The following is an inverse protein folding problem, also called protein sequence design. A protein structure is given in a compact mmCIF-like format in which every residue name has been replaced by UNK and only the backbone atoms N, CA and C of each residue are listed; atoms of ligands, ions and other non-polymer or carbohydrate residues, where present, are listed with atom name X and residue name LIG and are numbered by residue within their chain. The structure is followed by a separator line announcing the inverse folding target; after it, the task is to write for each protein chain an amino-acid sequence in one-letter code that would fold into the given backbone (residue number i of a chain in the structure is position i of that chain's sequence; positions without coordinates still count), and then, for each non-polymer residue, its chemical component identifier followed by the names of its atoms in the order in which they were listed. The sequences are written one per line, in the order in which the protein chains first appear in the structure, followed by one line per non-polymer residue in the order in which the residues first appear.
data_IF_712459180374
#
_entry.id   IF_712459180374
#
_cell.length_a   1.000
_cell.length_b   1.000
_cell.length_c   1.000
_cell.angle_alpha   90.00
_cell.angle_beta   90.00
_cell.angle_gamma   90.00
#
_symmetry.space_group_name_H-M   'P 1'
#
loop_
_entity.id
_entity.type
_entity.pdbx_description
1 polymer ?
#
# COMPACT_ATOMS: atom_id res chain seq x y z
N UNK A 1 23.43 62.81 37.17
CA UNK A 1 22.78 63.25 36.13
C UNK A 1 21.58 64.14 37.15
N UNK A 2 21.55 65.31 36.27
CA UNK A 2 20.50 66.25 36.90
C UNK A 2 19.14 65.30 36.65
N UNK A 3 17.94 65.86 37.10
CA UNK A 3 16.49 65.41 37.58
C UNK A 3 16.50 65.54 35.80
N UNK A 4 16.54 66.30 34.88
CA UNK A 4 16.60 66.60 33.41
C UNK A 4 17.34 65.62 32.36
N UNK A 5 18.21 65.29 33.34
CA UNK A 5 18.96 64.25 32.25
C UNK A 5 18.12 63.34 32.47
N UNK A 6 17.15 62.35 33.87
CA UNK A 6 16.54 61.18 34.28
C UNK A 6 15.25 61.24 33.28
N UNK A 7 14.74 62.53 33.11
CA UNK A 7 13.58 62.81 32.51
C UNK A 7 13.93 62.48 31.22
N UNK A 8 14.83 62.98 30.55
CA UNK A 8 14.87 62.53 28.85
C UNK A 8 15.53 61.33 28.67
N UNK A 9 16.04 60.50 28.99
CA UNK A 9 16.21 59.34 28.85
C UNK A 9 15.23 58.42 29.02
N UNK A 10 14.75 58.56 30.28
CA UNK A 10 12.76 57.98 30.43
C UNK A 10 11.64 58.07 28.95
N UNK A 11 12.12 59.11 28.41
CA UNK A 11 10.95 59.64 27.31
C UNK A 11 12.16 58.87 26.15
N UNK A 12 13.46 59.23 25.83
CA UNK A 12 13.28 58.01 24.63
C UNK A 12 13.65 56.60 25.02
N UNK A 13 13.74 56.11 26.26
CA UNK A 13 13.31 54.32 26.59
C UNK A 13 11.88 54.31 25.53
N UNK A 14 10.89 55.44 26.63
CA UNK A 14 9.57 55.08 26.00
C UNK A 14 9.33 55.18 24.60
N UNK A 15 9.86 55.85 24.03
CA UNK A 15 10.09 56.05 22.30
C UNK A 15 10.21 54.83 21.78
N UNK A 16 11.11 54.24 22.20
CA UNK A 16 12.10 53.13 21.67
C UNK A 16 11.07 51.93 22.00
N UNK A 17 10.45 51.72 23.22
CA UNK A 17 9.50 50.59 23.21
C UNK A 17 7.98 50.87 22.80
N UNK A 18 8.30 52.00 22.43
CA UNK A 18 6.62 52.49 21.45
C UNK A 18 6.79 51.97 20.13
N UNK A 19 7.97 52.54 19.19
CA UNK A 19 8.26 52.11 17.99
C UNK A 19 8.75 50.15 17.88
N UNK A 20 9.59 49.66 19.26
CA UNK A 20 9.15 48.02 18.84
C UNK A 20 7.84 47.38 18.71
N UNK A 21 7.08 47.81 19.72
CA UNK A 21 5.60 47.24 19.85
C UNK A 21 4.87 47.61 18.54
N UNK A 22 4.86 48.98 17.83
CA UNK A 22 4.14 49.42 16.64
C UNK A 22 4.64 48.85 15.48
N UNK A 23 5.98 48.03 15.08
CA UNK A 23 6.72 47.53 14.12
C UNK A 23 6.05 46.12 14.44
N UNK A 24 5.80 45.43 15.66
CA UNK A 24 5.55 43.90 15.95
C UNK A 24 4.40 44.25 15.98
N UNK A 25 3.78 45.12 15.66
CA UNK A 25 2.16 45.31 15.43
C UNK A 25 1.74 45.59 13.97
N UNK A 26 2.29 45.75 13.30
CA UNK A 26 2.45 46.03 11.76
C UNK A 26 2.61 44.73 11.22
N UNK A 27 3.76 44.29 11.58
CA UNK A 27 3.98 42.68 11.13
C UNK A 27 3.10 41.72 11.25
N UNK A 28 2.32 41.73 12.82
CA UNK A 28 1.75 40.98 13.02
C UNK A 28 -0.03 41.17 12.04
N UNK A 29 -0.31 42.39 11.68
CA UNK A 29 -1.06 42.76 10.69
C UNK A 29 -1.07 42.51 9.29
N UNK A 30 0.43 42.75 9.21
CA UNK A 30 0.78 42.08 7.79
C UNK A 30 0.96 40.53 7.26
N UNK A 31 0.75 39.95 8.49
CA UNK A 31 0.97 38.55 8.38
C UNK A 31 -0.62 38.05 8.34
N UNK A 32 -1.31 38.84 9.17
CA UNK A 32 -2.48 38.35 9.05
C UNK A 32 -3.39 38.72 8.53
N UNK A 33 -2.78 39.88 7.21
CA UNK A 33 -3.41 39.92 5.85
C UNK A 33 -3.42 39.02 4.77
N UNK A 34 -1.70 38.32 4.53
CA UNK A 34 -1.27 37.99 4.20
C UNK A 34 -1.94 35.89 4.25
N UNK A 35 -2.42 35.78 5.38
CA UNK A 35 -3.29 34.69 5.62
C UNK A 35 -4.66 34.65 5.23
N UNK A 36 -5.28 35.94 5.19
CA UNK A 36 -6.33 36.04 4.68
C UNK A 36 -6.65 36.07 3.23
N UNK A 37 -5.44 36.31 2.18
CA UNK A 37 -5.58 36.22 0.80
C UNK A 37 -5.73 34.71 0.65
N UNK A 38 -6.83 34.29 0.11
CA UNK A 38 -6.99 32.89 -0.69
C UNK A 38 -5.68 32.52 -1.84
N UNK A 39 -4.51 31.76 -1.62
CA UNK A 39 -3.79 31.95 -2.27
C UNK A 39 -4.21 31.85 -4.05
N UNK A 40 -4.03 32.92 -5.34
CA UNK A 40 -4.25 32.81 -6.17
C UNK A 40 -4.22 31.59 -6.56
N UNK A 41 -5.26 30.57 -6.96
CA UNK A 41 -5.12 29.54 -7.91
C UNK A 41 -4.23 29.93 -9.32
N UNK A 42 -3.27 29.30 -9.55
CA UNK A 42 -2.77 29.49 -11.26
C UNK A 42 -4.02 28.99 -12.29
N UNK A 43 -4.00 29.99 -13.19
CA UNK A 43 -5.83 29.72 -13.61
C UNK A 43 -5.58 28.67 -14.82
N UNK A 44 -5.95 27.24 -14.00
CA UNK A 44 -5.88 26.46 -15.56
C UNK A 44 -6.35 26.68 -16.69
N UNK A 45 -5.80 26.45 -18.05
CA UNK A 45 -6.44 27.39 -19.40
C UNK A 45 -7.02 26.11 -20.14
N UNK A 46 -8.37 26.42 -19.11
CA UNK A 46 -9.86 25.64 -19.43
C UNK A 46 -10.32 26.30 -20.26
N UNK A 47 -10.91 26.91 -21.46
CA UNK A 47 -11.46 27.50 -22.73
C UNK A 47 -12.66 26.42 -22.56
N UNK A 48 -13.75 26.99 -22.57
CA UNK A 48 -15.32 26.37 -22.88
C UNK A 48 -15.10 25.43 -24.16
N UNK A 49 -14.52 25.92 -25.06
CA UNK A 49 -14.69 25.36 -26.55
C UNK A 49 -13.65 24.17 -25.92
N UNK A 50 -13.29 23.26 -25.02
CA UNK A 50 -12.58 21.91 -24.63
C UNK A 50 -13.30 21.43 -23.84
N UNK A 51 -14.40 22.01 -22.84
CA UNK A 51 -15.20 21.34 -22.00
C UNK A 51 -15.92 20.28 -22.20
N UNK A 52 -16.39 20.17 -23.61
CA UNK A 52 -17.25 18.91 -24.04
C UNK A 52 -15.98 17.89 -24.41
N UNK A 53 -14.99 18.13 -24.95
CA UNK A 53 -13.88 17.27 -25.14
C UNK A 53 -13.51 16.38 -23.60
N UNK A 54 -12.97 17.26 -22.77
CA UNK A 54 -12.31 16.97 -21.38
C UNK A 54 -13.81 15.98 -20.66
N UNK A 55 -15.03 15.99 -20.89
CA UNK A 55 -15.82 15.14 -20.19
C UNK A 55 -15.70 14.39 -20.83
N UNK A 56 -15.88 14.45 -21.87
CA UNK A 56 -15.60 12.84 -23.14
C UNK A 56 -14.87 11.86 -22.99
N UNK A 57 -13.18 12.75 -22.86
CA UNK A 57 -12.33 12.05 -22.28
C UNK A 57 -12.38 11.37 -20.94
N UNK A 58 -12.64 12.29 -20.04
CA UNK A 58 -12.96 11.61 -18.50
C UNK A 58 -13.72 10.23 -18.52
N UNK A 59 -15.05 10.55 -19.04
CA UNK A 59 -15.95 9.07 -19.04
C UNK A 59 -14.97 7.94 -19.70
N UNK A 60 -14.54 8.17 -21.01
CA UNK A 60 -13.85 6.97 -21.51
C UNK A 60 -12.08 6.63 -21.19
N UNK A 61 -12.08 7.42 -20.08
CA UNK A 61 -11.01 6.69 -19.00
C UNK A 61 -11.42 6.45 -18.13
N UNK A 62 -12.50 6.32 -17.39
CA UNK A 62 -13.19 5.81 -16.24
C UNK A 62 -13.58 4.38 -16.97
N UNK A 63 -14.22 4.05 -18.02
CA UNK A 63 -14.54 3.37 -18.62
C UNK A 63 -13.57 2.28 -19.40
N UNK A 64 -12.38 2.58 -19.20
CA UNK A 64 -10.92 2.19 -19.67
C UNK A 64 -10.91 1.99 -20.86
N UNK A 65 -11.68 2.78 -21.84
CA UNK A 65 -11.62 2.96 -23.29
C UNK A 65 -10.63 3.52 -23.41
N UNK A 66 -9.17 3.55 -23.35
CA UNK A 66 -7.95 4.54 -23.23
C UNK A 66 -7.64 5.25 -24.45
N UNK A 67 -8.47 4.30 -25.86
CA UNK A 67 -8.24 5.21 -27.14
C UNK A 67 -9.10 6.28 -27.41
N UNK A 68 -10.14 6.04 -27.03
CA UNK A 68 -11.26 6.77 -26.96
C UNK A 68 -10.93 8.30 -26.05
N UNK A 69 -10.23 7.83 -24.79
CA UNK A 69 -10.11 8.74 -23.97
C UNK A 69 -9.04 9.81 -24.30
N UNK A 70 -8.19 9.17 -25.12
CA UNK A 70 -6.45 9.98 -25.41
C UNK A 70 -6.89 10.56 -26.39
N UNK A 71 -7.88 10.63 -27.56
CA UNK A 71 -8.12 11.27 -28.75
C UNK A 71 -9.49 12.43 -27.99
N UNK A 72 -10.06 11.95 -27.16
CA UNK A 72 -10.72 13.27 -26.64
C UNK A 72 -10.12 14.20 -25.86
N UNK A 73 -8.88 13.73 -25.27
CA UNK A 73 -7.79 14.49 -24.58
C UNK A 73 -7.20 15.78 -25.73
N UNK A 74 -7.02 14.89 -26.84
CA UNK A 74 -5.93 15.63 -27.68
C UNK A 74 -7.01 16.68 -28.16
N UNK A 75 -8.25 16.17 -28.78
CA UNK A 75 -9.52 17.42 -29.18
C UNK A 75 -9.54 18.64 -28.10
N UNK A 76 -9.10 18.19 -26.82
CA UNK A 76 -9.52 19.28 -25.87
C UNK A 76 -7.97 19.90 -25.95
N UNK A 77 -6.73 19.47 -26.07
CA UNK A 77 -5.44 19.93 -26.01
C UNK A 77 -5.70 20.66 -27.46
N UNK A 78 -6.23 20.66 -28.68
CA UNK A 78 -6.65 21.16 -29.41
C UNK A 78 -7.08 22.58 -29.44
N UNK A 79 -8.66 22.29 -28.99
CA UNK A 79 -9.01 23.56 -28.22
C UNK A 79 -8.41 24.59 -27.53
N UNK A 80 -7.25 24.21 -26.90
CA UNK A 80 -6.62 25.36 -25.86
C UNK A 80 -6.21 24.74 -24.47
N UNK A 81 -6.94 23.42 -23.97
CA UNK A 81 -6.99 23.23 -22.96
C UNK A 81 -4.96 22.91 -22.37
N UNK A 82 -5.00 23.29 -21.27
CA UNK A 82 -3.31 23.17 -20.85
C UNK A 82 -3.67 22.93 -19.25
N UNK A 83 -3.21 22.05 -18.62
CA UNK A 83 -2.78 21.86 -17.10
C UNK A 83 -2.37 20.53 -16.71
N UNK A 84 -1.71 20.23 -15.70
CA UNK A 84 -1.37 19.00 -15.54
C UNK A 84 -2.16 17.78 -15.69
N UNK A 85 -3.01 17.89 -14.96
CA UNK A 85 -3.84 16.64 -15.17
C UNK A 85 -4.17 15.98 -16.69
N UNK A 86 -4.52 16.72 -17.48
CA UNK A 86 -4.98 16.31 -18.50
C UNK A 86 -3.46 15.62 -19.32
N UNK A 87 -2.43 16.05 -19.29
CA UNK A 87 -0.86 15.63 -19.63
C UNK A 87 -1.23 14.28 -19.32
N UNK A 88 -1.52 14.52 -17.55
CA UNK A 88 -1.21 13.05 -17.05
C UNK A 88 -1.99 11.69 -17.23
N UNK A 89 -3.28 12.36 -17.51
CA UNK A 89 -4.67 11.64 -18.00
C UNK A 89 -3.89 10.92 -19.81
N UNK A 90 -3.30 11.74 -20.39
CA UNK A 90 -3.02 11.26 -21.62
C UNK A 90 -2.06 10.67 -21.89
N UNK A 91 -0.58 10.69 -20.77
CA UNK A 91 0.51 9.93 -20.04
C UNK A 91 0.02 8.32 -19.80
N UNK A 92 -1.24 8.30 -18.96
CA UNK A 92 -2.02 7.37 -18.52
C UNK A 92 -2.52 6.23 -19.48
N UNK A 93 -3.11 7.03 -20.68
CA UNK A 93 -3.66 6.36 -21.75
C UNK A 93 -2.58 5.44 -22.92
N UNK A 94 -1.59 6.61 -23.18
CA UNK A 94 -0.30 5.83 -24.16
C UNK A 94 0.23 4.81 -23.25
N UNK A 95 0.20 5.18 -21.73
CA UNK A 95 1.40 2.96 -21.65
C UNK A 95 0.30 2.41 -21.29
N UNK A 96 -1.17 2.56 -21.52
CA UNK A 96 -1.88 1.65 -21.40
C UNK A 96 -2.27 1.10 -22.83
N UNK A 97 -1.86 1.92 -23.73
CA UNK A 97 -1.29 1.46 -25.18
C UNK A 97 -0.64 0.98 -25.62
N UNK A 98 0.61 0.87 -24.92
CA UNK A 98 1.65 0.44 -25.13
C UNK A 98 2.64 1.59 -25.31
N UNK A 99 2.79 2.61 -25.24
CA UNK A 99 3.59 3.51 -25.99
C UNK A 99 4.38 4.41 -24.67
N UNK A 100 5.30 3.52 -24.26
CA UNK A 100 6.08 3.90 -22.83
C UNK A 100 6.71 5.50 -23.54
N UNK A 101 7.20 5.58 -24.61
CA UNK A 101 8.08 6.53 -25.39
C UNK A 101 6.97 8.12 -24.84
N UNK A 102 6.25 7.84 -25.44
CA UNK A 102 4.68 9.20 -25.37
C UNK A 102 4.41 9.45 -24.11
N UNK A 103 4.41 8.06 -23.35
CA UNK A 103 3.74 8.71 -21.85
C UNK A 103 4.80 9.44 -20.90
N UNK A 104 6.06 9.40 -21.08
CA UNK A 104 7.36 10.07 -20.84
C UNK A 104 7.36 11.55 -21.43
N UNK A 105 7.09 11.62 -22.31
CA UNK A 105 6.94 12.97 -23.17
C UNK A 105 5.96 13.78 -22.30
N UNK A 106 4.50 13.41 -21.97
CA UNK A 106 3.19 13.84 -21.88
C UNK A 106 3.59 14.12 -20.39
N UNK A 107 3.78 13.16 -19.57
CA UNK A 107 4.63 13.60 -18.01
C UNK A 107 5.81 14.79 -17.71
N UNK A 108 6.40 14.50 -18.82
CA UNK A 108 7.61 15.88 -18.53
C UNK A 108 7.13 17.58 -18.88
N UNK A 109 5.77 16.99 -20.00
CA UNK A 109 4.75 17.89 -20.24
C UNK A 109 4.09 18.49 -19.24
N UNK A 110 3.35 17.67 -18.12
CA UNK A 110 2.62 18.09 -17.29
C UNK A 110 3.41 18.54 -16.06
N UNK A 111 4.67 18.09 -15.82
CA UNK A 111 5.54 18.56 -14.64
C UNK A 111 5.09 20.25 -14.44
N UNK A 112 5.68 21.17 -15.40
CA UNK A 112 5.41 22.78 -15.08
C UNK A 112 4.62 23.03 -14.59
N UNK A 113 3.20 22.45 -15.10
CA UNK A 113 1.86 23.09 -14.27
C UNK A 113 1.39 22.41 -13.13
N UNK A 114 2.25 21.95 -12.68
CA UNK A 114 1.96 20.85 -11.19
C UNK A 114 3.10 21.84 -10.42
N UNK A 115 4.24 22.17 -11.20
CA UNK A 115 5.13 22.46 -10.49
C UNK A 115 4.55 24.16 -10.12
N UNK A 116 4.01 24.84 -10.92
CA UNK A 116 3.34 25.98 -10.46
C UNK A 116 2.26 25.83 -9.57
N UNK A 117 1.27 24.95 -9.84
CA UNK A 117 0.12 24.60 -8.91
C UNK A 117 1.19 24.96 -7.34
N UNK A 118 1.68 24.01 -7.10
CA UNK A 118 2.03 23.58 -6.15
C UNK A 118 2.89 24.75 -5.44
N UNK A 119 3.47 25.57 -6.22
CA UNK A 119 4.17 27.15 -5.99
C UNK A 119 3.47 28.04 -5.50
N UNK A 120 2.16 28.14 -6.44
CA UNK A 120 0.85 29.18 -5.83
C UNK A 120 0.59 28.86 -4.54
N UNK A 121 0.69 27.52 -3.84
CA UNK A 121 -0.03 27.65 -2.87
C UNK A 121 -1.55 27.17 -2.57
N UNK A 122 -2.00 27.05 -4.04
CA UNK A 122 -3.64 27.05 -4.11
C UNK A 122 -3.69 25.34 -4.86
N UNK A 123 -2.47 24.70 -4.74
CA UNK A 123 -2.85 23.13 -5.27
C UNK A 123 -3.54 22.41 -4.43
N UNK A 124 -4.65 21.44 -4.80
CA UNK A 124 -5.36 20.16 -4.23
C UNK A 124 -4.29 19.29 -4.10
N UNK A 125 -5.19 18.35 -3.06
CA UNK A 125 -3.78 16.94 -3.01
C UNK A 125 -3.72 16.47 -4.37
N UNK A 126 -4.61 16.47 -5.63
CA UNK A 126 -3.60 15.73 -6.86
C UNK A 126 -2.50 16.40 -7.34
N UNK A 127 -2.41 17.50 -7.26
CA UNK A 127 -1.19 18.20 -7.81
C UNK A 127 -0.20 17.75 -6.91
N UNK A 128 -0.40 17.92 -5.84
CA UNK A 128 0.88 17.62 -4.93
C UNK A 128 1.30 15.72 -5.47
N UNK A 129 0.13 14.97 -5.28
CA UNK A 129 0.14 13.64 -5.91
C UNK A 129 0.84 13.05 -6.78
N UNK A 130 0.53 13.36 -7.47
CA UNK A 130 0.91 13.60 -9.14
C UNK A 130 2.14 13.74 -9.51
N UNK A 131 2.42 15.23 -8.73
CA UNK A 131 4.02 15.63 -9.17
C UNK A 131 5.30 14.79 -8.16
N UNK A 132 4.54 14.34 -6.89
CA UNK A 132 5.83 13.41 -6.53
C UNK A 132 5.73 11.99 -7.03
N UNK A 133 4.37 11.69 -7.54
CA UNK A 133 4.52 10.54 -8.28
C UNK A 133 5.51 10.11 -9.69
N UNK A 134 5.24 11.27 -10.17
CA UNK A 134 6.29 11.76 -11.27
C UNK A 134 7.35 11.87 -10.67
N UNK A 135 8.09 12.21 -10.15
CA UNK A 135 9.31 12.24 -9.67
C UNK A 135 9.95 11.57 -9.20
N UNK A 136 9.08 10.67 -8.45
CA UNK A 136 9.62 9.43 -7.88
C UNK A 136 10.02 8.25 -8.61
N UNK A 137 8.85 7.88 -9.43
CA UNK A 137 9.10 6.89 -10.32
C UNK A 137 9.36 6.89 -11.46
N UNK A 138 8.78 7.83 -12.21
CA UNK A 138 8.81 7.91 -13.40
C UNK A 138 10.15 8.62 -14.25
N UNK A 139 10.49 9.81 -13.53
CA UNK A 139 12.09 11.09 -13.68
C UNK A 139 13.07 10.88 -12.43
N UNK A 140 13.06 9.56 -11.69
CA UNK A 140 13.67 9.55 -10.83
C UNK A 140 14.62 10.63 -9.85
N UNK A 141 14.27 11.96 -9.44
CA UNK A 141 14.47 12.81 -9.14
C UNK A 141 13.72 12.89 -7.58
N UNK A 142 14.45 12.01 -7.06
CA UNK A 142 14.80 11.83 -5.61
C UNK A 142 14.34 13.04 -4.53
N UNK A 143 15.41 13.94 -5.09
CA UNK A 143 15.37 15.36 -4.51
C UNK A 143 14.02 15.87 -4.41
N UNK A 144 13.71 16.39 -5.85
CA UNK A 144 12.33 17.39 -5.82
C UNK A 144 11.11 16.45 -5.59
N UNK A 145 11.36 15.20 -5.44
CA UNK A 145 10.29 14.11 -4.75
C UNK A 145 9.69 14.45 -3.39
N UNK A 146 10.89 14.60 -2.71
CA UNK A 146 11.27 14.59 -1.51
C UNK A 146 10.62 16.03 -1.06
N UNK A 147 10.83 17.03 -1.37
CA UNK A 147 10.51 18.98 -1.27
C UNK A 147 9.12 18.83 -1.45
N UNK A 148 8.42 17.86 -2.49
CA UNK A 148 7.13 17.99 -3.31
C UNK A 148 6.07 17.72 -2.22
N UNK A 149 6.96 16.29 -1.43
CA UNK A 149 6.13 15.26 -0.25
C UNK A 149 6.29 16.13 0.44
N UNK A 150 7.17 16.83 1.40
CA UNK A 150 7.68 18.18 2.45
C UNK A 150 6.19 18.92 2.07
N UNK A 151 6.21 19.71 1.45
CA UNK A 151 5.01 20.76 1.29
C UNK A 151 3.95 20.31 0.60
N UNK A 152 3.57 19.24 0.59
CA UNK A 152 1.80 18.66 0.68
C UNK A 152 1.58 18.39 2.38
N UNK A 153 2.78 17.68 3.19
CA UNK A 153 2.88 17.38 4.42
C UNK A 153 1.91 18.71 4.84
N UNK A 154 2.61 19.93 5.16
CA UNK A 154 2.93 21.17 5.68
C UNK A 154 1.71 21.77 4.93
N UNK A 155 0.95 21.83 3.61
CA UNK A 155 -0.12 22.10 2.98
C UNK A 155 -1.23 21.27 4.58
N UNK A 156 -0.86 20.14 4.27
CA UNK A 156 -2.33 19.51 5.08
C UNK A 156 -2.05 19.79 6.13
N UNK A 157 -0.92 19.81 7.10
CA UNK A 157 -0.92 20.36 8.60
C UNK A 157 -1.50 22.07 8.72
N UNK A 158 -1.57 22.40 7.59
CA UNK A 158 -2.03 23.71 7.69
C UNK A 158 -3.74 23.97 7.05
N UNK A 159 -3.96 23.04 6.65
CA UNK A 159 -5.60 22.68 6.52
C UNK A 159 -5.64 23.38 4.81
N UNK A 160 -4.39 23.67 3.76
CA UNK A 160 -5.28 24.21 2.74
C UNK A 160 -5.19 23.23 1.85
N UNK A 161 -5.31 22.24 1.85
CA UNK A 161 -5.74 21.09 0.91
C UNK A 161 -6.83 20.89 1.06
N UNK A 162 -7.94 21.77 1.70
CA UNK A 162 -9.50 21.93 1.86
C UNK A 162 -9.85 21.02 3.18
N UNK A 163 -11.00 21.11 3.67
CA UNK A 163 -11.88 20.62 5.22
C UNK A 163 -12.04 19.59 4.74
N UNK A 164 -12.99 18.82 3.72
CA UNK A 164 -13.63 18.00 3.31
C UNK A 164 -13.37 17.09 1.83
N UNK A 165 -12.25 16.63 1.82
CA UNK A 165 -11.77 15.69 1.41
C UNK A 165 -12.44 14.71 0.74
N UNK A 166 -12.77 14.71 -0.74
CA UNK A 166 -13.14 13.32 -0.59
C UNK A 166 -12.80 12.11 -1.09
N UNK A 167 -13.20 10.77 -1.22
CA UNK A 167 -12.43 9.42 -0.78
C UNK A 167 -10.93 9.58 -1.75
N UNK A 168 -11.24 9.85 -2.93
CA UNK A 168 -9.97 9.71 -3.93
C UNK A 168 -8.73 10.65 -3.60
N UNK A 169 -9.26 12.12 -2.96
CA UNK A 169 -8.08 12.91 -2.45
C UNK A 169 -7.50 12.32 -1.25
N UNK A 170 -8.17 11.59 -0.06
CA UNK A 170 -8.02 11.44 1.10
C UNK A 170 -6.78 9.90 0.54
N UNK A 171 -7.31 8.81 -0.20
CA UNK A 171 -6.49 8.21 -0.80
C UNK A 171 -5.22 8.57 -1.22
N UNK A 172 -4.92 9.37 -2.36
CA UNK A 172 -3.82 10.15 -2.39
C UNK A 172 -3.35 10.88 -1.72
N UNK A 173 -3.54 11.30 -0.58
CA UNK A 173 -3.22 12.08 0.46
C UNK A 173 -2.43 10.82 1.44
N UNK A 174 -2.74 9.45 1.54
CA UNK A 174 -2.11 8.43 1.79
C UNK A 174 -0.88 8.19 1.66
N UNK A 175 -1.29 8.23 0.43
CA UNK A 175 -0.17 7.67 -0.60
C UNK A 175 0.67 9.16 -0.80
N UNK A 176 0.73 10.08 -0.21
CA UNK A 176 1.55 11.23 0.02
C UNK A 176 2.58 11.14 1.34
N UNK A 177 1.73 10.13 2.43
CA UNK A 177 2.19 9.81 3.34
C UNK A 177 2.77 8.63 2.98
N UNK A 178 2.69 7.80 2.23
CA UNK A 178 3.64 6.68 1.97
C UNK A 178 5.00 7.22 1.36
N UNK A 179 4.93 7.99 0.66
CA UNK A 179 6.16 8.49 -0.31
C UNK A 179 7.13 9.29 1.20
N UNK A 180 6.27 9.95 2.07
CA UNK A 180 7.48 10.77 2.94
C UNK A 180 7.93 9.63 4.04
N UNK A 181 7.08 8.31 4.17
CA UNK A 181 8.00 7.11 5.13
C UNK A 181 9.17 6.24 4.03
N UNK A 182 9.50 6.61 2.96
CA UNK A 182 10.34 6.36 1.55
C UNK A 182 11.80 6.90 2.10
N UNK A 183 11.29 8.21 2.39
CA UNK A 183 13.15 9.41 2.61
C UNK A 183 13.06 9.10 4.21
N UNK A 184 12.29 8.89 5.05
CA UNK A 184 12.90 8.89 6.30
C UNK A 184 13.65 6.94 6.97
N UNK A 185 14.50 7.22 7.30
CA UNK A 185 15.33 6.21 7.73
C UNK A 185 14.49 5.46 8.42
N UNK A 186 15.41 4.30 8.41
CA UNK A 186 13.98 2.70 8.99
C UNK A 186 14.48 3.47 10.60
N UNK A 187 13.94 2.92 11.55
CA UNK A 187 13.68 3.14 12.47
C UNK A 187 12.61 4.27 13.29
N UNK A 188 12.49 3.33 14.62
CA UNK A 188 11.21 4.14 15.68
C UNK A 188 11.47 5.98 16.10
N UNK A 189 11.92 6.49 14.73
CA UNK A 189 12.00 7.83 15.30
C UNK A 189 10.06 8.21 15.50
N UNK A 190 9.91 9.17 16.30
CA UNK A 190 8.82 9.75 16.51
C UNK A 190 8.23 10.49 15.06
N UNK A 191 8.76 10.94 14.35
CA UNK A 191 8.32 11.92 12.99
C UNK A 191 8.02 10.57 12.21
N UNK A 192 8.64 8.90 12.12
CA UNK A 192 8.25 8.21 11.40
C UNK A 192 6.79 7.29 11.95
N UNK A 193 7.01 7.54 13.59
CA UNK A 193 5.51 6.70 14.24
C UNK A 193 4.03 8.07 13.59
N UNK A 194 4.39 9.14 13.64
CA UNK A 194 3.63 10.46 13.18
C UNK A 194 2.94 10.57 11.58
N UNK A 195 3.92 9.82 10.92
CA UNK A 195 3.72 9.83 9.75
C UNK A 195 3.09 8.20 8.97
N UNK A 196 3.12 7.20 9.65
CA UNK A 196 2.33 6.33 9.79
C UNK A 196 0.89 6.15 10.37
N UNK A 197 0.82 7.20 11.31
CA UNK A 197 -0.51 7.30 11.87
C UNK A 197 -1.08 7.75 10.90
N UNK A 198 -0.85 9.17 10.28
CA UNK A 198 -1.29 9.75 9.49
C UNK A 198 -2.11 9.79 7.71
N UNK A 199 -0.83 8.48 7.60
CA UNK A 199 -0.71 7.73 6.36
C UNK A 199 -2.21 6.12 6.45
N UNK A 200 -2.25 5.80 7.97
CA UNK A 200 -3.51 5.19 7.89
C UNK A 200 -4.51 6.15 8.06
N UNK A 201 -4.77 6.71 9.07
CA UNK A 201 -5.85 7.57 9.34
C UNK A 201 -6.59 8.13 8.00
N UNK A 202 -5.38 8.68 7.03
CA UNK A 202 -6.29 8.96 5.34
C UNK A 202 -6.68 7.95 5.32
N UNK A 203 -5.86 6.53 4.76
CA UNK A 203 -6.28 5.51 3.89
C UNK A 203 -7.98 4.86 4.99
N UNK A 204 -7.94 4.54 6.18
CA UNK A 204 -9.44 4.86 6.90
C UNK A 204 -10.37 5.69 5.92
N UNK A 205 -10.33 6.63 6.33
CA UNK A 205 -11.04 7.90 6.02
C UNK A 205 -11.36 7.85 4.47
N UNK A 206 -10.44 7.76 3.52
CA UNK A 206 -10.64 6.95 2.02
C UNK A 206 -11.80 5.86 1.96
N UNK A 207 -11.29 4.61 2.68
CA UNK A 207 -11.59 3.49 2.54
C UNK A 207 -13.38 3.95 3.18
N UNK A 208 -13.64 4.67 4.23
CA UNK A 208 -14.98 5.01 4.69
C UNK A 208 -15.79 5.81 3.75
N UNK A 209 -15.47 6.97 3.29
CA UNK A 209 -16.25 7.46 1.93
C UNK A 209 -15.94 6.68 0.86
N UNK A 210 -15.15 6.12 0.57
CA UNK A 210 -15.44 5.26 -0.78
C UNK A 210 -16.80 4.29 -0.43
N UNK A 211 -16.61 3.33 0.48
CA UNK A 211 -17.92 2.50 0.63
C UNK A 211 -19.04 3.44 0.67
N UNK A 212 -19.10 4.64 0.62
CA UNK A 212 -20.86 5.36 0.99
C UNK A 212 -20.82 6.32 -0.59
N UNK A 213 -20.13 6.37 -1.30
CA UNK A 213 -19.91 6.78 -2.62
C UNK A 213 -20.44 5.94 -3.61
N UNK A 214 -21.63 6.37 -4.45
CA UNK A 214 -21.84 6.04 -5.50
C UNK A 214 -20.62 5.79 -7.04
N UNK A 215 -20.76 4.84 -7.50
CA UNK A 215 -19.90 4.63 -8.31
C UNK A 215 -18.22 4.74 -8.15
N UNK A 216 -17.65 5.03 -6.83
CA UNK A 216 -16.49 4.61 -6.14
C UNK A 216 -15.51 3.87 -7.00
N UNK A 217 -14.14 4.93 -7.08
CA UNK A 217 -12.69 4.72 -7.46
C UNK A 217 -12.70 2.92 -6.48
N UNK A 218 -13.14 1.96 -7.46
CA UNK A 218 -12.91 0.45 -6.70
C UNK A 218 -11.64 0.08 -6.31
N UNK A 219 -10.77 0.69 -7.28
CA UNK A 219 -9.06 -0.03 -7.30
C UNK A 219 -8.14 1.25 -5.95
N UNK A 220 -9.02 2.40 -5.77
CA UNK A 220 -8.47 3.28 -4.63
C UNK A 220 -9.12 2.79 -3.15
N UNK A 221 -10.45 2.07 -3.40
CA UNK A 221 -11.27 1.26 -2.28
C UNK A 221 -10.36 0.11 -1.56
N UNK A 222 -9.98 -0.65 -2.76
CA UNK A 222 -9.26 -2.01 -2.25
C UNK A 222 -8.00 -1.57 -1.67
N UNK A 223 -7.18 -1.04 -2.53
CA UNK A 223 -6.12 -0.40 -2.01
C UNK A 223 -6.14 0.26 -0.73
N UNK A 224 -6.64 1.08 -0.17
CA UNK A 224 -7.11 1.47 0.86
C UNK A 224 -7.57 0.64 1.86
N UNK A 225 -8.38 -0.34 2.00
CA UNK A 225 -8.47 -1.27 2.67
C UNK A 225 -7.64 -2.35 2.81
N UNK A 226 -7.06 -2.95 1.53
CA UNK A 226 -6.04 -3.53 2.27
C UNK A 226 -4.72 -2.66 3.11
N UNK A 227 -4.74 -1.51 2.85
CA UNK A 227 -3.54 -0.62 4.31
C UNK A 227 -3.95 -0.85 5.55
N UNK A 228 -5.41 -0.50 5.31
CA UNK A 228 -6.20 -0.80 6.68
C UNK A 228 -5.85 -1.75 7.26
N UNK A 229 -6.15 -3.11 6.36
CA UNK A 229 -5.95 -4.28 6.91
C UNK A 229 -4.31 -4.62 7.65
N UNK A 230 -3.73 -4.06 7.10
CA UNK A 230 -2.49 -4.58 7.10
C UNK A 230 -1.88 -3.67 8.77
N UNK A 231 -2.30 -2.82 8.77
CA UNK A 231 -2.37 -1.94 10.13
C UNK A 231 -3.22 -2.50 11.51
N UNK A 232 -4.15 -3.01 11.00
CA UNK A 232 -5.12 -3.63 11.80
C UNK A 232 -4.47 -5.11 12.18
N UNK A 233 -3.50 -5.72 11.27
CA UNK A 233 -2.74 -6.99 11.54
C UNK A 233 -1.60 -6.66 12.76
N UNK A 234 -0.96 -5.28 12.12
CA UNK A 234 0.52 -4.91 13.05
C UNK A 234 0.05 -4.67 14.10
N UNK A 235 -1.29 -4.20 14.42
CA UNK A 235 -1.93 -3.96 15.90
C UNK A 235 -2.40 -5.00 16.53
N UNK A 236 -2.28 -6.63 16.18
CA UNK A 236 -3.31 -7.35 16.62
C UNK A 236 -4.87 -6.73 16.90
N UNK A 237 -5.34 -6.30 15.66
CA UNK A 237 -6.93 -5.85 15.44
C UNK A 237 -7.29 -7.12 14.48
N UNK A 238 -7.54 -8.26 15.02
CA UNK A 238 -8.02 -9.53 13.86
C UNK A 238 -9.18 -9.09 13.59
N UNK A 239 -10.14 -9.17 14.14
CA UNK A 239 -11.50 -8.94 13.33
C UNK A 239 -11.46 -7.46 12.24
N UNK A 240 -10.79 -6.56 12.76
CA UNK A 240 -10.85 -5.97 12.17
C UNK A 240 -10.19 -5.72 10.57
N UNK A 241 -9.20 -6.59 10.84
CA UNK A 241 -8.49 -6.65 9.79
C UNK A 241 -9.13 -8.10 8.66
N UNK A 242 -9.57 -9.12 9.48
CA UNK A 242 -10.37 -9.86 8.31
C UNK A 242 -11.67 -9.16 8.28
N UNK A 243 -12.31 -8.18 8.42
CA UNK A 243 -13.13 -7.23 7.70
C UNK A 243 -12.60 -6.99 6.69
N UNK A 244 -11.61 -5.83 6.83
CA UNK A 244 -11.52 -5.03 5.90
C UNK A 244 -10.30 -6.14 4.73
N UNK A 245 -9.82 -6.79 4.58
CA UNK A 245 -9.73 -7.89 3.60
C UNK A 245 -10.43 -8.73 2.87
N UNK A 246 -11.70 -8.80 3.52
CA UNK A 246 -12.65 -9.41 3.05
C UNK A 246 -13.29 -8.76 2.17
N UNK A 247 -13.45 -7.41 2.81
CA UNK A 247 -14.34 -6.08 1.88
C UNK A 247 -12.85 -5.87 0.92
N UNK A 248 -12.14 -5.96 0.84
CA UNK A 248 -11.11 -5.38 -0.65
C UNK A 248 -11.29 -6.74 -1.16
N UNK A 249 -11.57 -8.09 -0.68
CA UNK A 249 -11.34 -9.52 -1.77
C UNK A 249 -12.52 -9.12 -2.45
N UNK A 250 -13.92 -8.52 -2.21
CA UNK A 250 -14.95 -8.53 -2.86
C UNK A 250 -15.22 -7.34 -4.20
N UNK A 251 -14.18 -6.51 -4.22
CA UNK A 251 -14.30 -5.77 -4.85
C UNK A 251 -13.91 -6.00 -6.48
N UNK A 252 -12.72 -6.53 -6.55
CA UNK A 252 -12.09 -7.39 -7.97
C UNK A 252 -11.39 -8.25 -8.24
N UNK A 253 -11.58 -9.55 -8.73
CA UNK A 253 -10.73 -10.79 -8.63
C UNK A 253 -9.37 -10.82 -9.61
N UNK A 254 -9.27 -9.93 -10.20
CA UNK A 254 -8.04 -10.03 -11.61
C UNK A 254 -6.96 -9.45 -11.05
N UNK A 255 -6.06 -8.64 -10.02
CA UNK A 255 -5.42 -7.93 -9.69
C UNK A 255 -4.71 -8.89 -8.63
N UNK A 256 -3.89 -8.15 -8.39
CA UNK A 256 -3.29 -9.11 -6.76
C UNK A 256 -3.92 -8.90 -5.37
N UNK A 257 -4.91 -8.48 -5.36
CA UNK A 257 -5.82 -7.89 -4.17
C UNK A 257 -6.89 -8.99 -3.18
N UNK A 258 -7.23 -9.95 -4.10
CA UNK A 258 -7.57 -10.86 -2.38
C UNK A 258 -7.13 -12.10 -2.66
N UNK A 259 -6.11 -12.69 -3.29
CA UNK A 259 -5.73 -13.61 -3.26
C UNK A 259 -4.75 -14.18 -2.21
N UNK A 260 -4.17 -12.33 -2.45
CA UNK A 260 -2.61 -12.42 -1.42
C UNK A 260 -3.01 -11.69 -0.11
N UNK A 261 -4.31 -10.99 -0.15
CA UNK A 261 -5.01 -10.81 1.46
C UNK A 261 -5.59 -11.93 2.26
N UNK A 262 -6.10 -12.89 1.49
CA UNK A 262 -6.38 -13.64 2.26
C UNK A 262 -5.78 -14.97 2.41
N UNK A 263 -4.62 -15.16 1.73
CA UNK A 263 -3.02 -16.29 1.73
C UNK A 263 -2.61 -15.43 3.14
N UNK A 264 -2.40 -14.06 3.25
CA UNK A 264 -1.40 -13.65 4.61
C UNK A 264 -2.32 -13.68 5.61
N UNK A 265 -4.04 -13.33 5.17
CA UNK A 265 -4.56 -13.56 6.73
C UNK A 265 -4.32 -15.35 7.21
N UNK A 266 -4.85 -15.71 6.57
CA UNK A 266 -4.64 -17.40 6.82
C UNK A 266 -3.22 -17.98 6.97
N UNK A 267 -2.13 -17.63 6.94
CA UNK A 267 -0.62 -17.77 7.36
C UNK A 267 -0.33 -16.97 8.78
N UNK A 268 -1.21 -15.73 8.82
CA UNK A 268 -1.11 -15.48 10.23
C UNK A 268 -1.98 -16.44 11.44
N UNK A 269 -3.47 -16.82 10.71
CA UNK A 269 -4.10 -17.41 11.62
C UNK A 269 -3.22 -18.63 11.85
N UNK A 270 -2.95 -19.15 11.18
CA UNK A 270 -1.90 -20.88 11.25
C UNK A 270 -0.99 -20.39 12.05
N UNK A 271 -0.17 -19.48 12.37
CA UNK A 271 1.00 -18.80 12.92
C UNK A 271 0.42 -18.86 14.83
N UNK A 272 -0.83 -18.87 14.63
CA UNK A 272 -1.44 -18.36 16.17
C UNK A 272 -2.42 -19.91 16.62
N UNK A 273 -2.36 -20.75 15.51
CA UNK A 273 -2.86 -21.96 16.61
C UNK A 273 -4.62 -22.12 15.97
N UNK A 274 -5.07 -20.94 14.95
CA UNK A 274 -5.84 -20.37 14.60
C UNK A 274 -6.30 -21.32 13.18
N UNK A 275 -6.13 -22.84 13.52
CA UNK A 275 -6.07 -23.64 11.98
C UNK A 275 -7.60 -23.79 11.53
N UNK A 276 -8.74 -23.62 12.03
CA UNK A 276 -9.90 -22.86 11.48
C UNK A 276 -10.06 -21.82 10.65
N UNK A 277 -9.65 -21.26 11.67
CA UNK A 277 -9.27 -19.66 10.90
C UNK A 277 -9.08 -19.78 9.88
N UNK A 278 -7.25 -20.23 9.65
CA UNK A 278 -6.53 -20.16 8.45
C UNK A 278 -7.30 -20.66 7.04
N UNK A 279 -8.07 -21.96 7.44
CA UNK A 279 -8.63 -22.70 6.51
C UNK A 279 -9.46 -22.08 5.96
N UNK A 280 -10.32 -21.53 6.70
CA UNK A 280 -11.54 -20.38 6.09
C UNK A 280 -11.20 -19.56 5.22
N UNK A 281 -9.98 -18.84 5.36
CA UNK A 281 -9.03 -17.77 4.74
C UNK A 281 -8.67 -18.05 3.38
N UNK A 282 -7.73 -19.44 3.30
CA UNK A 282 -7.44 -19.41 2.17
C UNK A 282 -8.34 -20.73 1.17
N UNK A 283 -9.74 -21.00 2.01
CA UNK A 283 -10.23 -21.68 0.88
C UNK A 283 -11.11 -20.66 0.25
N UNK A 284 -11.14 -19.32 0.74
CA UNK A 284 -11.86 -17.77 0.52
C UNK A 284 -11.20 -17.65 -0.45
N UNK A 285 -9.35 -17.85 -0.97
CA UNK A 285 -9.06 -17.46 -2.60
C UNK A 285 -9.35 -18.22 -3.62
N UNK A 286 -10.59 -17.36 -4.00
CA UNK A 286 -10.93 -17.70 -5.48
C UNK A 286 -9.56 -16.80 -6.54
N UNK A 287 -9.28 -17.91 -7.80
CA UNK A 287 -8.76 -17.51 -9.27
C UNK A 287 -8.93 -18.45 -10.20
N UNK A 288 -8.69 -18.34 -11.28
CA UNK A 288 -8.51 -19.42 -12.12
C UNK A 288 -7.58 -20.19 -12.52
N UNK A 289 -6.78 -19.96 -11.48
CA UNK A 289 -5.36 -20.91 -11.21
C UNK A 289 -5.68 -21.73 -10.20
N UNK A 290 -7.29 -22.38 -10.09
CA UNK A 290 -7.81 -22.73 -8.49
C UNK A 290 -6.99 -24.03 -7.84
N UNK A 291 -6.21 -24.46 -9.03
CA UNK A 291 -4.91 -25.55 -8.31
C UNK A 291 -3.65 -25.56 -7.97
N UNK A 292 -3.15 -24.44 -8.31
CA UNK A 292 -2.37 -23.90 -8.71
C UNK A 292 -1.32 -22.66 -7.72
N UNK A 293 -2.35 -21.85 -6.85
CA UNK A 293 -1.90 -20.79 -6.55
C UNK A 293 -1.35 -21.38 -5.40
N UNK A 294 -0.30 -20.41 -4.59
CA UNK A 294 0.07 -20.91 -3.04
C UNK A 294 -0.91 -20.99 -1.77
N UNK A 295 -1.92 -20.14 -2.03
CA UNK A 295 -3.48 -20.42 -0.84
C UNK A 295 -3.61 -21.91 -1.13
N UNK A 296 -3.58 -22.63 -2.10
CA UNK A 296 -3.92 -24.17 -2.52
C UNK A 296 -3.16 -25.07 -1.45
N UNK A 297 -1.78 -24.81 -1.61
CA UNK A 297 -0.63 -25.45 -1.02
C UNK A 297 -0.92 -25.28 0.46
N UNK A 298 -0.98 -24.23 1.04
CA UNK A 298 -1.76 -23.61 2.44
C UNK A 298 -2.86 -24.78 3.13
N UNK A 299 -4.04 -24.58 2.23
CA UNK A 299 -5.07 -25.29 2.09
C UNK A 299 -4.89 -26.56 2.26
N UNK A 300 -4.16 -27.59 1.34
CA UNK A 300 -4.27 -28.72 1.77
C UNK A 300 -3.33 -29.29 2.61
N UNK A 301 -2.36 -28.85 3.17
CA UNK A 301 -0.99 -28.74 3.97
C UNK A 301 -2.16 -28.68 5.87
N UNK A 302 -2.91 -27.37 5.89
CA UNK A 302 -3.39 -27.62 6.60
C UNK A 302 -5.18 -28.43 7.32
N UNK A 303 -5.73 -29.23 5.96
CA UNK A 303 -6.49 -29.94 6.33
C UNK A 303 -5.45 -31.40 6.08
N UNK A 304 -4.47 -31.58 6.09
CA UNK A 304 -3.70 -33.12 6.78
C UNK A 304 -3.45 -32.47 8.17
N UNK A 305 -2.87 -31.01 8.63
CA UNK A 305 -2.54 -31.11 9.75
C UNK A 305 -3.78 -31.26 10.95
N UNK A 306 -4.99 -30.92 10.47
CA UNK A 306 -6.43 -31.04 11.15
C UNK A 306 -6.78 -32.58 10.82
N UNK A 307 -6.04 -33.43 10.08
CA UNK A 307 -6.19 -34.83 10.10
C UNK A 307 -5.45 -35.59 11.00
N UNK A 308 -4.24 -35.09 10.83
CA UNK A 308 -3.29 -36.23 11.55
C UNK A 308 -3.20 -35.36 13.29
N UNK A 309 -3.73 -34.71 13.59
CA UNK A 309 -3.94 -33.78 15.26
C UNK A 309 -2.66 -32.82 15.62
N UNK A 310 -2.12 -33.45 16.34
CA UNK A 310 -0.78 -32.71 17.13
C UNK A 310 0.12 -33.24 16.82
N UNK A 311 1.21 -31.94 15.88
CA UNK A 311 2.33 -31.85 15.73
C UNK A 311 3.07 -31.69 16.55
N UNK A 312 4.47 -32.01 16.72
CA UNK A 312 5.49 -32.07 17.59
C UNK A 312 5.85 -30.14 17.24
N UNK A 313 6.32 -30.31 18.89
CA UNK A 313 7.02 -28.00 18.82
C UNK A 313 8.11 -28.36 18.34
N UNK A 314 8.80 -29.56 18.86
CA UNK A 314 10.42 -29.51 18.83
C UNK A 314 10.73 -30.20 17.64
N UNK A 315 11.76 -30.04 17.40
CA UNK A 315 12.43 -30.79 16.18
C UNK A 315 14.19 -30.95 16.69
N UNK A 316 15.15 -31.93 16.62
CA UNK A 316 16.29 -31.84 17.07
C UNK A 316 16.22 -31.67 18.99
N UNK A 317 15.23 -31.66 19.33
CA UNK A 317 15.12 -30.97 20.98
C UNK A 317 14.84 -29.19 20.63
N UNK A 318 14.80 -28.85 19.97
CA UNK A 318 14.85 -27.30 19.58
C UNK A 318 13.58 -26.50 18.72
N UNK A 319 12.71 -25.56 19.78
CA UNK A 319 11.25 -25.17 19.39
C UNK A 319 11.43 -24.60 17.65
N UNK A 320 10.66 -25.34 17.01
CA UNK A 320 10.16 -24.97 15.82
C UNK A 320 10.47 -23.91 15.21
N UNK A 321 10.37 -22.68 15.99
CA UNK A 321 10.25 -21.15 15.81
C UNK A 321 11.52 -20.82 15.61
N UNK A 322 12.68 -21.35 16.12
CA UNK A 322 13.76 -21.01 16.91
C UNK A 322 14.74 -21.40 15.53
N UNK A 323 14.50 -22.57 14.71
CA UNK A 323 14.75 -23.24 13.74
C UNK A 323 15.17 -22.02 12.82
N UNK A 324 16.84 -21.89 12.36
CA UNK A 324 16.91 -21.47 10.71
C UNK A 324 16.79 -21.80 10.19
N UNK A 325 16.80 -21.16 8.61
CA UNK A 325 15.80 -21.51 7.73
C UNK A 325 16.96 -22.62 6.99
N UNK A 326 18.31 -22.71 7.10
CA UNK A 326 18.93 -24.02 6.34
C UNK A 326 18.20 -25.24 7.11
N UNK A 327 18.49 -25.49 8.62
CA UNK A 327 17.56 -26.08 9.10
C UNK A 327 16.42 -26.96 9.17
N UNK A 328 15.21 -25.56 9.17
CA UNK A 328 14.36 -25.73 8.37
C UNK A 328 14.18 -26.75 7.01
N UNK A 329 14.50 -26.36 6.45
CA UNK A 329 14.85 -26.78 4.78
C UNK A 329 15.28 -28.07 5.08
N UNK A 330 16.52 -28.35 5.51
CA UNK A 330 17.06 -29.70 6.20
C UNK A 330 16.25 -30.75 6.50
N UNK A 331 15.39 -30.34 7.33
CA UNK A 331 14.46 -30.90 8.11
C UNK A 331 13.30 -31.96 7.00
N UNK A 332 12.89 -30.69 6.64
CA UNK A 332 11.72 -30.78 5.48
C UNK A 332 12.05 -31.63 4.36
N UNK A 333 13.43 -32.04 3.98
CA UNK A 333 13.56 -32.93 2.94
C UNK A 333 14.22 -34.10 4.11
N UNK A 334 14.74 -34.30 4.72
CA UNK A 334 14.96 -35.65 5.53
C UNK A 334 13.52 -36.23 5.89
N UNK A 335 12.79 -35.40 6.31
CA UNK A 335 11.36 -36.41 6.75
C UNK A 335 10.39 -36.93 5.28
N UNK A 336 10.65 -35.59 4.30
CA UNK A 336 10.42 -36.04 3.18
C UNK A 336 10.59 -37.32 2.19
N UNK A 337 12.15 -37.26 2.59
CA UNK A 337 12.78 -38.49 2.25
C UNK A 337 12.23 -39.37 2.77
N UNK A 338 12.42 -39.84 3.94
CA UNK A 338 11.98 -41.45 4.56
C UNK A 338 10.20 -41.44 3.67
N UNK A 339 9.13 -40.79 4.03
CA UNK A 339 8.08 -40.56 3.55
C UNK A 339 7.53 -40.87 2.13
N UNK A 340 8.43 -40.48 1.17
CA UNK A 340 8.70 -41.15 -0.06
C UNK A 340 9.33 -42.55 -0.36
N UNK A 341 10.38 -42.99 0.30
CA UNK A 341 10.93 -43.97 0.30
C UNK A 341 9.58 -45.35 1.11
N UNK A 342 8.88 -44.87 1.99
CA UNK A 342 7.85 -45.77 2.46
C UNK A 342 7.17 -45.65 1.14
N UNK A 343 6.25 -44.58 0.52
CA UNK A 343 5.59 -44.68 -0.16
C UNK A 343 5.68 -45.66 -1.56
N UNK A 344 7.27 -45.35 -1.81
CA UNK A 344 7.86 -46.30 -2.69
C UNK A 344 7.77 -47.91 -2.95
N UNK A 345 8.20 -48.04 -1.32
CA UNK A 345 8.21 -49.78 -0.55
C UNK A 345 6.79 -50.12 -0.58
N UNK A 346 6.04 -49.26 -0.27
CA UNK A 346 4.34 -49.80 -0.39
C UNK A 346 4.27 -50.33 -1.71
N UNK A 347 4.53 -49.65 -2.97
CA UNK A 347 3.98 -49.78 -4.67
C UNK A 347 4.98 -50.97 -4.86
N UNK A 348 6.22 -51.23 -4.38
CA UNK A 348 6.87 -52.52 -4.33
C UNK A 348 6.62 -53.72 -3.28
N UNK A 349 5.61 -53.47 -2.36
CA UNK A 349 5.14 -54.72 -1.92
C UNK A 349 4.83 -55.61 -2.39
N UNK A 350 5.12 -56.48 -3.26
CA UNK A 350 5.90 -57.71 -3.35
C UNK A 350 7.21 -57.98 -2.47
N UNK A 351 7.78 -56.97 -2.02
CA UNK A 351 8.88 -57.62 -1.38
C UNK A 351 9.48 -57.12 0.11
N UNK A 352 8.85 -56.88 0.95
CA UNK A 352 8.38 -57.18 2.49
C UNK A 352 9.21 -55.88 2.87
N UNK A 353 9.23 -54.94 2.72
CA UNK A 353 9.93 -53.77 3.21
C UNK A 353 8.35 -53.13 3.63
N UNK A 354 8.25 -53.26 5.12
CA UNK A 354 7.43 -52.66 6.06
C UNK A 354 7.62 -51.66 6.80
N UNK A 355 7.69 -50.29 6.86
CA UNK A 355 7.92 -49.42 8.01
C UNK A 355 7.05 -49.53 8.98
N UNK A 356 7.41 -49.05 9.98
CA UNK A 356 6.70 -49.05 11.61
C UNK A 356 5.84 -48.55 11.74
N UNK A 357 3.78 -48.19 11.31
CA UNK A 357 2.79 -47.34 11.38
C UNK A 357 3.36 -46.26 12.36
N UNK A 358 3.36 -46.33 13.44
CA UNK A 358 4.02 -45.41 14.40
C UNK A 358 4.86 -44.59 13.96
N UNK A 359 6.04 -45.15 13.10
CA UNK A 359 6.94 -44.27 12.87
C UNK A 359 6.84 -43.59 11.40
N UNK A 360 5.83 -44.38 10.64
CA UNK A 360 5.45 -43.12 9.23
C UNK A 360 4.80 -42.30 9.61
N UNK A 361 3.63 -42.20 10.84
CA UNK A 361 2.85 -41.39 11.70
C UNK A 361 3.67 -39.99 12.49
N UNK A 362 4.77 -40.84 12.73
CA UNK A 362 5.44 -39.73 13.53
C UNK A 362 6.29 -38.76 12.52
N UNK A 363 6.87 -39.17 11.80
CA UNK A 363 7.49 -37.99 10.47
C UNK A 363 6.77 -37.75 9.74
N UNK A 364 5.16 -38.39 9.35
CA UNK A 364 4.44 -37.12 8.58
C UNK A 364 4.26 -35.97 9.90
N UNK A 365 4.10 -36.24 11.35
CA UNK A 365 3.70 -35.07 11.90
C UNK A 365 5.39 -33.92 11.60
N UNK A 366 6.30 -34.37 11.57
CA UNK A 366 7.50 -34.27 11.77
C UNK A 366 7.52 -33.05 10.10
N UNK A 367 7.44 -33.77 9.34
CA UNK A 367 7.09 -33.37 7.57
C UNK A 367 5.93 -32.00 7.55
N UNK A 368 4.79 -32.50 8.56
CA UNK A 368 3.89 -31.07 8.58
C UNK A 368 3.80 -30.04 9.19
N UNK A 369 4.81 -30.25 10.56
CA UNK A 369 5.12 -29.19 11.52
C UNK A 369 6.02 -28.39 10.97
N UNK A 370 7.07 -28.83 9.93
CA UNK A 370 8.44 -28.39 9.70
C UNK A 370 7.92 -26.95 8.53
N UNK A 371 7.09 -28.04 7.62
CA UNK A 371 6.10 -27.39 6.16
C UNK A 371 5.30 -26.35 6.76
N UNK A 372 4.54 -26.06 7.60
CA UNK A 372 3.86 -25.27 7.79
C UNK A 372 4.68 -24.00 8.28
N UNK A 373 5.43 -24.52 8.94
CA UNK A 373 6.51 -23.46 9.70
C UNK A 373 7.04 -22.50 9.09
N UNK A 374 7.63 -23.35 7.83
CA UNK A 374 8.12 -22.51 6.61
C UNK A 374 6.94 -21.86 6.02
N UNK A 375 5.83 -22.38 5.87
CA UNK A 375 4.73 -21.40 4.99
C UNK A 375 4.82 -20.29 6.18
N UNK A 376 4.24 -20.17 7.20
CA UNK A 376 4.24 -19.33 8.22
C UNK A 376 4.91 -18.14 7.97
N UNK A 377 6.19 -18.36 7.86
CA UNK A 377 7.45 -17.40 8.27
C UNK A 377 7.59 -16.86 6.04
N UNK A 378 6.46 -16.92 5.90
CA UNK A 378 6.12 -16.37 4.32
C UNK A 378 6.44 -16.87 3.32
N UNK A 379 7.47 -18.18 3.56
CA UNK A 379 8.27 -18.43 2.21
C UNK A 379 7.03 -19.38 1.45
N UNK A 380 8.05 -19.40 0.10
CA UNK A 380 6.80 -19.60 -1.24
C UNK A 380 6.87 -20.99 -1.34
N UNK A 381 6.06 -21.99 -0.53
CA UNK A 381 6.03 -23.55 -0.61
C UNK A 381 5.67 -23.79 -1.83
N UNK A 382 4.62 -23.06 -2.47
CA UNK A 382 4.59 -23.64 -4.09
C UNK A 382 5.66 -23.66 -4.74
N UNK A 383 6.75 -23.24 -4.89
CA UNK A 383 7.53 -22.93 -5.58
C UNK A 383 8.89 -24.09 -5.02
N UNK A 384 8.92 -24.24 -4.01
CA UNK A 384 9.64 -25.30 -2.50
C UNK A 384 8.94 -26.20 -3.02
N UNK A 385 7.78 -27.00 -3.08
CA UNK A 385 7.32 -27.89 -3.11
C UNK A 385 7.63 -28.47 -4.70
N UNK A 386 7.74 -27.98 -5.88
CA UNK A 386 7.43 -28.13 -6.99
C UNK A 386 9.32 -28.38 -6.64
N UNK A 387 9.84 -27.83 -6.56
CA UNK A 387 11.62 -27.77 -6.88
C UNK A 387 12.38 -29.16 -6.24
N UNK A 388 11.34 -29.38 -5.25
CA UNK A 388 11.82 -30.28 -4.30
C UNK A 388 11.07 -31.80 -4.53
N UNK A 389 9.77 -31.85 -5.71
CA UNK A 389 9.27 -33.12 -5.95
C UNK A 389 7.95 -33.65 -4.73
N UNK A 390 7.59 -32.26 -3.36
CA UNK A 390 7.22 -32.88 -2.64
C UNK A 390 5.52 -32.27 -2.50
N UNK A 391 5.37 -32.20 -3.91
CA UNK A 391 3.70 -32.10 -4.05
C UNK A 391 2.69 -33.14 -3.81
N UNK A 392 3.13 -34.54 -3.96
CA UNK A 392 2.18 -35.71 -3.74
C UNK A 392 2.52 -35.77 -1.65
N UNK A 393 3.36 -35.26 -1.08
CA UNK A 393 3.35 -35.55 0.41
C UNK A 393 2.40 -34.17 0.23
N UNK A 394 2.01 -32.71 -0.04
CA UNK A 394 1.12 -31.91 -0.01
C UNK A 394 -0.13 -32.47 0.35
N UNK A 395 -0.27 -32.98 -1.28
CA UNK A 395 -1.66 -32.87 -1.24
C UNK A 395 -2.00 -34.04 -1.08
N UNK A 396 -1.17 -35.08 -0.67
CA UNK A 396 -2.09 -36.75 -0.26
C UNK A 396 -1.95 -37.65 -1.56
N UNK A 397 -2.01 -38.75 -1.46
CA UNK A 397 -2.45 -39.45 -2.87
C UNK A 397 -3.81 -39.67 -2.59
N UNK A 398 -4.42 -39.42 -3.90
CA UNK A 398 -6.27 -39.79 -4.23
C UNK A 398 -6.36 -41.01 -4.10
#
# INVERSE_FOLDING_TARGET
MDRKDRDAFAAAVALRRAGVVAVALLGLCLFAAALAAEPERVPEQRPEAAEAALAKGREAYQSGDYAAALQAFQDAEAAGARFGLLFYQMAYCQVSLGDKKAQRQLLARAVPYFEAEVQSGGAGVDSYYYLAAIYFQELPDRVKAAEVVQKAIQADAAGTLGEDLDGDALFRLGRIYSFALEFEPPGGSERRAELEKSRLESYYNAAEKLLRTRNANQVYLGLALEDVAQAAMRDRRWADAIDAYSKASALDPLEPGPGTALLRLGRDLSARGDREGALKAWQGVRGPDGPKTQANYGLRLMRRILAHGDLPVLFEGRPLASLEAAALVSGILEAAGFLKTVMAGDEMAAGGFSADPEEVRRQEGVFLALTITYFERGNDLRTFAIQHQLVPLIFGQR
#
